data_IF_779165586683
#
_entry.id   IF_779165586683
#
_cell.length_a   1.000
_cell.length_b   1.000
_cell.length_c   1.000
_cell.angle_alpha   90.00
_cell.angle_beta   90.00
_cell.angle_gamma   90.00
#
_symmetry.space_group_name_H-M   'P 1'
#
loop_
_entity.id
_entity.type
_entity.pdbx_description
1 polymer ?
#
# COMPACT_ATOMS: atom_id res chain seq x y z
N UNK A 1 29.13 -26.18 19.39
CA UNK A 1 29.21 -26.52 17.88
C UNK A 1 27.38 -26.10 17.76
N UNK A 2 26.34 -26.97 17.82
CA UNK A 2 24.80 -26.77 17.57
C UNK A 2 24.41 -25.30 17.93
N UNK A 3 25.01 -24.42 18.85
CA UNK A 3 24.11 -23.13 19.57
C UNK A 3 24.97 -21.82 18.14
N UNK A 4 26.05 -22.03 17.93
CA UNK A 4 26.61 -21.62 16.87
C UNK A 4 25.75 -21.81 15.49
N UNK A 5 25.70 -23.36 14.82
CA UNK A 5 24.66 -23.36 14.12
C UNK A 5 23.40 -22.66 13.80
N UNK A 6 22.45 -22.84 14.93
CA UNK A 6 21.45 -22.14 15.17
C UNK A 6 21.75 -20.69 14.80
N UNK A 7 22.61 -19.79 15.60
CA UNK A 7 22.97 -18.48 15.42
C UNK A 7 23.29 -18.26 14.26
N UNK A 8 24.08 -18.32 13.18
CA UNK A 8 23.97 -18.87 11.93
C UNK A 8 22.97 -18.55 10.97
N UNK A 9 22.01 -19.84 11.00
CA UNK A 9 20.69 -20.03 10.68
C UNK A 9 19.92 -19.10 10.83
N UNK A 10 19.42 -18.68 12.01
CA UNK A 10 18.29 -17.58 12.09
C UNK A 10 19.58 -16.17 11.40
N UNK A 11 20.60 -15.92 11.39
CA UNK A 11 21.21 -14.94 10.54
C UNK A 11 21.33 -15.28 9.42
N UNK A 12 21.43 -15.97 8.82
CA UNK A 12 20.66 -16.43 7.52
C UNK A 12 19.37 -16.76 6.77
N UNK A 13 18.38 -16.79 7.88
CA UNK A 13 17.09 -16.54 7.64
C UNK A 13 17.04 -15.40 7.81
N UNK A 14 17.06 -14.23 8.58
CA UNK A 14 16.99 -12.91 8.60
C UNK A 14 17.68 -12.30 7.31
N UNK A 15 18.75 -12.83 6.31
CA UNK A 15 18.90 -12.44 5.44
C UNK A 15 18.27 -12.80 3.80
N UNK A 16 17.63 -14.05 4.38
CA UNK A 16 16.44 -14.63 3.09
C UNK A 16 15.21 -13.46 3.79
N UNK A 17 15.11 -12.49 3.70
CA UNK A 17 13.72 -11.59 3.35
C UNK A 17 12.79 -11.37 2.58
N UNK A 18 11.50 -11.57 2.55
CA UNK A 18 10.71 -11.47 1.53
C UNK A 18 10.94 -10.60 0.47
N UNK A 19 9.90 -11.45 -0.86
CA UNK A 19 10.84 -10.02 -2.30
C UNK A 19 9.22 -10.25 -2.73
N UNK A 20 8.86 -8.41 -3.08
CA UNK A 20 8.37 -8.15 -3.64
C UNK A 20 8.60 -6.54 -4.37
N UNK A 21 8.97 -6.09 -5.39
CA UNK A 21 10.09 -4.93 -5.78
C UNK A 21 9.50 -3.82 -6.44
N UNK A 22 8.14 -3.39 -5.02
CA UNK A 22 7.82 -2.24 -4.64
C UNK A 22 8.38 -0.98 -4.19
N UNK A 23 8.69 0.03 -4.37
CA UNK A 23 9.41 0.93 -3.47
C UNK A 23 8.44 2.32 -2.95
N UNK A 24 8.66 2.78 -2.23
CA UNK A 24 7.93 3.47 -1.63
C UNK A 24 8.03 5.65 -2.23
N UNK A 25 7.25 6.00 -2.17
CA UNK A 25 7.10 7.26 -2.80
C UNK A 25 8.09 8.27 -1.96
N UNK A 26 8.16 9.43 -2.45
CA UNK A 26 8.79 10.31 -1.79
C UNK A 26 8.36 11.49 -1.19
N UNK A 27 8.44 12.00 0.25
CA UNK A 27 7.50 13.15 0.45
C UNK A 27 7.70 14.41 0.04
N UNK A 28 6.69 14.93 -0.32
CA UNK A 28 6.86 16.48 -0.72
C UNK A 28 7.91 17.21 0.18
N UNK A 29 8.62 18.48 -0.09
CA UNK A 29 9.26 19.39 0.91
C UNK A 29 8.46 19.87 2.25
N UNK A 30 7.43 19.76 1.84
CA UNK A 30 6.18 20.03 3.31
C UNK A 30 5.56 18.64 3.43
N UNK A 31 5.19 18.54 4.82
CA UNK A 31 4.56 17.19 5.02
C UNK A 31 3.63 17.88 6.21
N UNK A 32 2.36 17.42 5.53
CA UNK A 32 1.24 17.72 6.15
C UNK A 32 0.40 16.26 6.80
N UNK A 33 -0.21 16.24 8.19
CA UNK A 33 0.04 15.47 9.06
C UNK A 33 -1.98 15.77 9.76
N UNK A 34 -2.47 15.16 9.41
CA UNK A 34 -4.28 14.88 10.10
C UNK A 34 -4.52 13.81 10.99
N UNK A 35 -4.92 14.34 12.57
CA UNK A 35 -5.28 13.24 13.24
C UNK A 35 -6.49 13.39 13.73
N UNK A 36 -7.80 12.78 14.14
CA UNK A 36 -9.13 13.04 14.43
C UNK A 36 -9.14 11.61 15.76
N UNK A 37 -9.48 12.19 16.57
CA UNK A 37 -9.86 10.91 17.35
C UNK A 37 -11.34 11.75 17.87
N UNK A 38 -12.41 10.51 17.95
CA UNK A 38 -13.77 10.07 17.95
C UNK A 38 -14.43 9.37 19.15
N UNK A 39 -14.66 10.15 20.46
CA UNK A 39 -15.44 9.31 21.23
C UNK A 39 -16.76 9.48 21.66
N UNK A 40 -17.55 8.36 21.54
CA UNK A 40 -19.21 9.12 21.60
C UNK A 40 -19.36 7.39 22.59
N UNK A 41 -20.72 8.30 23.57
CA UNK A 41 -21.00 7.11 24.14
C UNK A 41 -22.91 7.90 24.30
N UNK A 42 -23.87 6.33 23.54
CA UNK A 42 -25.01 7.09 22.86
C UNK A 42 -26.04 5.78 23.83
N UNK A 43 -26.82 6.54 24.01
CA UNK A 43 -28.53 5.65 24.08
C UNK A 43 -29.57 6.22 23.13
N UNK A 44 -29.43 5.34 21.92
CA UNK A 44 -30.02 5.85 20.54
C UNK A 44 -29.64 5.34 19.55
N UNK A 45 -29.64 6.16 18.51
CA UNK A 45 -28.76 6.11 16.79
C UNK A 45 -27.53 7.12 17.06
N UNK A 46 -26.35 6.21 16.71
CA UNK A 46 -25.00 6.94 16.27
C UNK A 46 -24.59 6.24 15.03
N UNK A 47 -24.10 7.58 14.05
CA UNK A 47 -23.87 7.14 12.54
C UNK A 47 -22.49 7.77 12.83
N UNK A 48 -21.33 6.90 12.43
CA UNK A 48 -19.95 7.67 11.98
C UNK A 48 -19.77 6.90 10.43
N UNK A 49 -18.94 8.40 9.76
CA UNK A 49 -18.75 7.84 7.97
C UNK A 49 -17.08 9.01 7.79
N UNK A 50 -16.26 7.86 7.54
CA UNK A 50 -15.01 8.42 7.29
C UNK A 50 -14.58 8.43 6.31
N UNK A 51 -13.63 9.00 4.92
CA UNK A 51 -13.61 9.37 3.92
C UNK A 51 -11.75 9.59 4.28
N UNK A 52 -11.10 9.09 3.56
CA UNK A 52 -9.20 9.24 3.28
C UNK A 52 -9.27 8.83 1.84
N UNK A 53 -8.35 9.91 1.14
CA UNK A 53 -8.12 10.14 -0.09
C UNK A 53 -6.64 10.34 0.15
N UNK A 54 -5.85 9.43 -0.13
CA UNK A 54 -4.26 10.31 -0.96
C UNK A 54 -3.83 9.45 -1.93
N UNK A 55 -3.55 10.85 -3.10
CA UNK A 55 -2.64 10.06 -4.39
C UNK A 55 -1.49 10.64 -4.12
N UNK A 56 -0.10 10.15 -4.37
CA UNK A 56 1.43 10.66 -4.33
C UNK A 56 1.54 10.16 -5.63
N UNK A 57 2.76 11.08 -5.97
CA UNK A 57 3.20 10.99 -7.34
C UNK A 57 4.81 11.65 -7.10
N UNK A 58 6.01 11.04 -7.61
CA UNK A 58 7.46 11.70 -7.78
C UNK A 58 7.42 12.86 -9.21
N UNK A 59 6.31 12.98 -10.02
CA UNK A 59 5.58 13.96 -10.36
C UNK A 59 4.34 14.71 -10.57
N UNK A 60 4.25 15.18 -11.45
CA UNK A 60 2.51 16.09 -11.69
C UNK A 60 1.60 15.18 -11.75
N UNK A 61 1.21 14.95 -10.64
CA UNK A 61 -0.36 14.34 -10.54
C UNK A 61 -1.15 14.86 -11.66
N UNK A 62 -1.40 16.62 -12.01
CA UNK A 62 -2.23 16.81 -12.83
C UNK A 62 -2.16 16.56 -14.65
N UNK A 63 -1.03 16.09 -14.60
CA UNK A 63 -0.01 15.29 -16.04
C UNK A 63 -0.32 13.92 -16.14
N UNK A 64 -1.13 13.25 -15.79
CA UNK A 64 -1.58 12.05 -15.77
C UNK A 64 -2.90 11.56 -15.76
N UNK A 65 -3.25 10.56 -17.01
CA UNK A 65 -2.23 9.20 -17.50
C UNK A 65 -2.14 10.00 -19.14
N UNK A 66 -0.58 8.94 -19.83
CA UNK A 66 -0.32 7.86 -19.18
C UNK A 66 0.83 8.08 -17.75
N UNK A 67 1.01 7.32 -17.40
CA UNK A 67 2.35 7.55 -16.47
C UNK A 67 3.64 7.67 -17.41
N UNK A 68 4.65 9.05 -17.37
CA UNK A 68 5.51 9.32 -17.81
C UNK A 68 6.62 8.06 -17.27
N UNK A 69 7.57 8.36 -18.49
CA UNK A 69 8.99 7.17 -18.57
C UNK A 69 10.02 7.96 -18.60
N UNK A 70 9.86 8.44 -19.65
CA UNK A 70 11.34 9.96 -19.69
C UNK A 70 10.25 11.06 -20.18
N UNK A 71 11.08 12.56 -19.83
CA UNK A 71 10.81 13.61 -20.03
C UNK A 71 11.59 14.22 -20.51
N UNK A 72 11.29 15.11 -21.18
CA UNK A 72 12.03 16.19 -22.46
C UNK A 72 12.98 16.78 -21.67
N UNK A 73 14.13 17.23 -22.38
CA UNK A 73 15.22 17.83 -22.00
C UNK A 73 15.31 19.56 -22.11
N UNK A 74 15.02 20.19 -21.37
CA UNK A 74 15.02 21.61 -21.74
C UNK A 74 16.45 22.44 -21.62
N UNK A 75 16.86 23.13 -22.57
CA UNK A 75 17.81 23.84 -22.46
C UNK A 75 18.15 25.14 -21.83
N UNK A 76 18.87 25.95 -21.19
CA UNK A 76 18.53 27.17 -20.54
C UNK A 76 17.92 28.20 -20.91
N UNK A 77 17.54 28.16 -21.97
CA UNK A 77 16.23 29.10 -22.35
C UNK A 77 14.95 28.92 -22.06
N UNK A 78 14.69 27.55 -21.38
CA UNK A 78 13.68 27.07 -21.30
C UNK A 78 12.95 26.36 -22.43
N UNK A 79 13.42 26.34 -23.56
CA UNK A 79 13.36 25.64 -25.25
C UNK A 79 13.83 24.01 -24.79
N UNK A 80 12.69 23.14 -25.79
CA UNK A 80 12.91 21.64 -25.37
C UNK A 80 13.67 21.03 -26.55
N UNK A 81 14.67 20.32 -26.31
CA UNK A 81 16.06 19.98 -26.69
C UNK A 81 15.42 18.87 -27.72
N UNK A 82 15.50 18.95 -28.98
CA UNK A 82 14.58 18.27 -29.88
C UNK A 82 15.34 16.99 -29.90
N UNK A 83 14.54 15.23 -29.82
CA UNK A 83 15.42 13.77 -29.64
C UNK A 83 15.87 13.89 -28.34
N UNK A 84 15.86 14.68 -27.45
CA UNK A 84 16.81 14.44 -26.30
C UNK A 84 15.71 14.37 -25.04
N UNK A 85 15.77 12.94 -24.65
CA UNK A 85 14.87 12.58 -23.36
C UNK A 85 16.06 11.99 -21.84
N UNK A 86 15.84 12.39 -20.71
CA UNK A 86 16.12 12.55 -19.39
C UNK A 86 14.94 11.17 -18.94
N UNK A 87 15.82 10.27 -18.77
CA UNK A 87 15.04 8.69 -17.87
C UNK A 87 13.98 9.10 -16.23
N UNK A 88 13.16 9.75 -16.67
CA UNK A 88 12.96 9.92 -15.25
C UNK A 88 11.25 9.20 -15.53
N UNK A 89 11.38 7.96 -14.50
CA UNK A 89 10.23 7.12 -14.48
C UNK A 89 9.27 7.57 -13.23
N UNK A 90 8.05 7.89 -13.66
CA UNK A 90 7.17 8.31 -13.07
C UNK A 90 6.95 6.58 -12.05
N UNK A 91 6.59 7.60 -10.58
CA UNK A 91 5.81 6.44 -9.56
C UNK A 91 4.96 6.93 -8.77
N UNK A 92 3.53 6.17 -8.73
CA UNK A 92 2.69 7.21 -7.85
C UNK A 92 1.97 5.91 -6.77
N UNK A 93 1.11 6.04 -5.91
CA UNK A 93 0.59 5.58 -4.67
C UNK A 93 -0.95 6.28 -5.03
N UNK A 94 -1.67 5.43 -4.72
CA UNK A 94 -3.13 5.30 -4.13
C UNK A 94 -3.73 5.06 -3.28
N UNK A 95 -3.75 5.61 -2.16
CA UNK A 95 -4.19 5.21 -0.74
C UNK A 95 -5.88 5.74 -0.71
N UNK A 96 -6.61 5.23 -0.20
CA UNK A 96 -7.94 4.90 0.20
C UNK A 96 -8.75 4.64 1.19
N UNK A 97 -9.10 5.01 2.57
CA UNK A 97 -10.23 4.72 3.29
C UNK A 97 -11.59 5.05 3.39
N UNK A 98 -12.48 3.45 3.47
CA UNK A 98 -13.81 4.05 3.68
C UNK A 98 -14.77 3.60 4.93
N UNK A 99 -15.00 4.36 6.10
CA UNK A 99 -15.61 3.70 7.17
C UNK A 99 -16.98 4.10 7.27
N UNK A 100 -17.68 3.02 7.44
CA UNK A 100 -19.44 3.69 7.77
C UNK A 100 -19.89 2.50 8.63
N UNK A 101 -20.48 3.87 9.74
CA UNK A 101 -20.70 3.66 11.47
C UNK A 101 -22.53 3.37 11.25
N UNK A 102 -23.48 2.34 11.56
CA UNK A 102 -24.69 3.25 11.62
C UNK A 102 -25.10 2.10 13.30
N UNK A 103 -25.48 2.92 14.23
CA UNK A 103 -25.77 1.73 15.04
C UNK A 103 -27.34 2.44 15.37
N UNK A 104 -28.47 1.64 15.22
CA UNK A 104 -29.40 2.12 15.92
C UNK A 104 -30.46 2.09 16.75
N UNK A 105 -30.61 2.63 17.87
CA UNK A 105 -31.81 1.89 18.87
C UNK A 105 -30.93 0.73 20.01
N UNK A 106 -30.29 1.25 20.19
CA UNK A 106 -29.43 0.40 20.94
C UNK A 106 -28.50 1.34 22.06
N UNK A 107 -27.69 1.06 23.11
CA UNK A 107 -26.83 1.38 23.68
C UNK A 107 -25.08 1.19 22.74
N UNK A 108 -24.83 2.42 22.38
CA UNK A 108 -23.03 2.40 21.55
C UNK A 108 -22.32 3.33 22.66
N UNK A 109 -21.45 2.40 22.43
CA UNK A 109 -19.96 3.22 22.36
C UNK A 109 -18.50 3.04 21.73
N UNK A 110 -18.18 4.27 21.29
CA UNK A 110 -17.31 4.32 20.29
C UNK A 110 -16.20 5.01 20.48
N UNK A 111 -14.82 4.68 20.19
CA UNK A 111 -14.00 5.22 20.52
C UNK A 111 -12.90 4.64 19.19
N UNK A 112 -12.36 5.95 18.44
CA UNK A 112 -11.78 5.91 17.27
C UNK A 112 -10.28 6.50 17.05
N UNK A 113 -9.54 6.52 16.63
CA UNK A 113 -8.03 7.35 16.40
C UNK A 113 -7.50 7.14 15.06
N UNK A 114 -7.69 8.23 14.31
CA UNK A 114 -7.13 8.02 12.66
C UNK A 114 -5.84 9.24 12.84
N UNK A 115 -5.18 8.72 12.15
CA UNK A 115 -4.59 9.72 11.83
C UNK A 115 -3.22 9.13 10.27
N UNK A 116 -3.30 10.75 9.91
CA UNK A 116 -2.69 10.21 7.75
C UNK A 116 -1.12 11.64 8.45
N UNK A 117 -0.04 11.05 7.59
CA UNK A 117 0.73 11.68 7.95
C UNK A 117 2.01 11.31 6.35
N UNK A 118 2.13 12.72 5.62
CA UNK A 118 2.31 12.67 4.38
C UNK A 118 4.03 12.83 4.09
N UNK A 119 4.18 12.44 5.16
CA UNK A 119 5.78 12.89 5.71
C UNK A 119 6.93 11.29 5.43
N UNK A 120 8.12 11.15 5.23
CA UNK A 120 8.96 9.90 4.95
C UNK A 120 9.09 9.25 6.33
N UNK A 121 8.43 7.69 6.07
CA UNK A 121 8.56 6.80 7.28
C UNK A 121 9.49 6.27 7.36
N UNK A 122 9.95 5.75 8.44
CA UNK A 122 10.82 4.39 8.42
C UNK A 122 10.51 3.15 8.78
N UNK A 123 10.87 1.74 8.97
CA UNK A 123 10.39 0.61 8.96
C UNK A 123 9.47 0.66 10.32
N UNK A 124 8.28 0.28 10.11
CA UNK A 124 7.47 0.57 11.43
C UNK A 124 6.97 1.29 11.84
N UNK A 125 6.70 2.43 11.02
CA UNK A 125 6.03 3.98 10.81
C UNK A 125 5.00 3.73 9.88
N UNK A 126 3.95 4.49 9.91
CA UNK A 126 2.93 4.26 8.82
C UNK A 126 2.54 6.19 8.58
N UNK A 127 2.32 5.61 7.11
CA UNK A 127 1.36 7.05 6.77
C UNK A 127 0.08 7.19 7.62
N UNK A 128 -0.80 5.61 7.30
CA UNK A 128 -2.18 6.03 7.64
C UNK A 128 -1.89 4.39 8.84
N UNK A 129 -2.67 5.35 9.57
CA UNK A 129 -3.28 4.50 11.00
C UNK A 129 -4.55 4.93 11.50
N UNK A 130 -5.30 3.57 11.52
CA UNK A 130 -7.05 4.02 12.46
C UNK A 130 -6.83 3.13 12.77
N UNK A 131 -7.29 3.22 14.36
CA UNK A 131 -7.68 2.26 15.70
C UNK A 131 -8.81 2.71 16.05
N UNK A 132 -9.74 1.81 15.63
CA UNK A 132 -11.46 1.71 16.16
C UNK A 132 -11.58 0.32 17.34
N UNK A 133 -12.42 0.77 18.20
CA UNK A 133 -13.07 0.14 19.46
C UNK A 133 -14.83 0.49 18.91
N UNK A 134 -15.85 -0.47 19.12
CA UNK A 134 -16.90 -0.14 18.84
C UNK A 134 -17.19 -1.34 19.60
N UNK A 135 -18.66 -0.98 20.50
CA UNK A 135 -19.31 -1.93 20.71
C UNK A 135 -20.98 -1.49 21.04
N UNK A 136 -21.11 -2.05 20.90
CA UNK A 136 -23.25 -1.99 21.09
C UNK A 136 -23.72 -3.32 20.93
N UNK A 137 -24.85 -2.55 21.56
CA UNK A 137 -26.16 -3.96 22.72
C UNK A 137 -27.27 -3.07 22.03
N UNK A 138 -28.23 -3.81 21.67
CA UNK A 138 -29.40 -3.32 20.42
C UNK A 138 -30.72 -3.25 21.86
N UNK A 139 -31.52 -2.41 22.43
CA UNK A 139 -32.75 -2.55 23.31
C UNK A 139 -33.50 -3.89 23.29
N UNK A 140 -33.82 -4.55 24.63
CA UNK A 140 -34.76 -5.42 24.29
C UNK A 140 -36.37 -5.01 23.96
N UNK A 141 -36.52 -3.88 23.99
CA UNK A 141 -38.49 -3.59 23.95
C UNK A 141 -38.09 -2.71 22.38
N UNK A 142 -37.08 -2.51 21.53
CA UNK A 142 -36.64 -2.49 20.26
C UNK A 142 -35.94 -2.88 19.44
N UNK A 143 -36.32 -2.84 18.01
CA UNK A 143 -35.77 -3.42 16.97
C UNK A 143 -34.17 -3.16 16.53
N UNK A 144 -33.31 -3.06 17.60
CA UNK A 144 -32.00 -2.33 17.30
C UNK A 144 -30.92 -3.11 16.23
N UNK A 145 -30.33 -2.23 15.68
CA UNK A 145 -29.41 -3.23 14.81
C UNK A 145 -28.47 -2.22 14.52
N UNK A 146 -26.92 -2.37 14.37
CA UNK A 146 -25.96 -2.43 14.02
C UNK A 146 -25.49 -2.69 12.63
N UNK A 147 -24.83 -1.79 11.81
CA UNK A 147 -24.41 -2.27 10.92
C UNK A 147 -23.03 -1.13 10.89
N UNK A 148 -21.75 -2.17 10.68
CA UNK A 148 -20.26 -1.43 10.31
C UNK A 148 -19.71 -1.59 8.68
N UNK A 149 -19.09 -0.87 8.30
CA UNK A 149 -18.64 -1.48 7.27
C UNK A 149 -16.86 -0.35 7.08
N UNK A 150 -15.87 -1.61 7.04
CA UNK A 150 -14.71 -0.52 6.22
C UNK A 150 -13.74 -1.22 5.35
N UNK A 151 -13.10 -0.47 4.73
CA UNK A 151 -12.61 -0.95 3.68
C UNK A 151 -11.20 -0.11 3.41
N UNK A 152 -10.19 -0.30 3.39
CA UNK A 152 -8.95 -0.11 2.44
C UNK A 152 -8.15 -0.23 1.76
N UNK A 153 -7.87 0.37 0.84
CA UNK A 153 -7.11 0.25 -0.32
C UNK A 153 -5.95 1.10 -0.83
N UNK A 154 -4.82 0.05 -1.46
CA UNK A 154 -3.49 0.73 -1.04
C UNK A 154 -3.12 0.19 -3.36
N UNK A 155 -2.99 0.83 -4.28
CA UNK A 155 -2.36 0.59 -5.58
C UNK A 155 -1.53 1.66 -5.71
N UNK A 156 -0.31 0.77 -6.34
CA UNK A 156 1.06 1.10 -6.10
C UNK A 156 1.51 0.78 -7.94
N UNK A 157 2.07 1.61 -8.22
CA UNK A 157 2.03 1.60 -9.70
C UNK A 157 3.54 2.30 -10.21
N UNK A 158 4.57 1.79 -11.35
CA UNK A 158 5.36 2.09 -11.61
C UNK A 158 6.23 2.02 -12.87
N UNK A 159 7.14 2.77 -13.18
CA UNK A 159 7.80 2.60 -14.74
C UNK A 159 8.93 2.05 -14.67
N UNK A 160 9.10 1.87 -13.65
CA UNK A 160 10.47 1.47 -12.99
C UNK A 160 11.65 2.28 -12.03
N UNK A 161 12.19 2.19 -11.55
CA UNK A 161 12.96 3.66 -10.71
C UNK A 161 14.58 3.09 -10.67
N UNK A 162 15.23 3.91 -10.91
CA UNK A 162 16.64 4.50 -10.61
C UNK A 162 16.99 3.90 -9.08
N UNK A 163 17.65 2.88 -8.00
CA UNK A 163 17.75 2.46 -7.00
C UNK A 163 19.23 2.81 -6.75
N UNK A 164 20.10 3.22 -7.42
CA UNK A 164 21.50 3.11 -7.24
C UNK A 164 21.77 4.18 -6.11
N UNK A 165 21.09 5.45 -6.00
CA UNK A 165 20.68 6.90 -4.77
C UNK A 165 19.99 6.58 -4.15
N UNK A 166 19.27 5.47 -3.87
CA UNK A 166 17.56 5.12 -2.74
C UNK A 166 17.60 4.22 -2.15
N UNK A 167 19.13 3.36 -2.09
CA UNK A 167 19.29 2.26 -1.12
C UNK A 167 20.82 2.90 -0.42
N UNK A 168 20.10 2.50 1.16
CA UNK A 168 21.13 2.79 2.01
C UNK A 168 22.46 1.88 1.95
N UNK A 169 22.04 0.80 1.48
CA UNK A 169 22.71 -0.48 1.60
C UNK A 169 23.53 -1.05 0.25
N UNK A 170 24.80 -0.05 -0.43
CA UNK A 170 25.26 0.01 -1.71
C UNK A 170 25.62 -1.72 -1.92
N UNK A 171 25.15 -2.66 -1.64
CA UNK A 171 25.11 -4.29 -2.20
C UNK A 171 23.57 -4.59 -2.51
N UNK A 172 22.58 -3.58 -2.07
CA UNK A 172 21.40 -4.38 -2.39
C UNK A 172 20.57 -4.08 -3.69
N UNK A 173 21.36 -3.83 -4.65
CA UNK A 173 20.99 -3.47 -6.07
C UNK A 173 21.52 -4.89 -6.64
N UNK A 174 20.86 -5.98 -6.59
CA UNK A 174 21.02 -7.19 -7.64
C UNK A 174 20.57 -6.65 -9.34
N UNK A 175 19.89 -6.32 -9.49
CA UNK A 175 19.10 -6.09 -11.00
C UNK A 175 19.46 -4.77 -11.58
N UNK A 176 20.83 -4.41 -12.02
CA UNK A 176 21.64 -4.06 -12.74
C UNK A 176 21.40 -1.96 -12.02
N UNK A 177 21.21 -2.13 -11.07
CA UNK A 177 20.92 -0.63 -10.48
C UNK A 177 19.61 -0.41 -10.32
N UNK A 178 18.69 -1.30 -10.72
CA UNK A 178 17.26 -0.73 -11.26
C UNK A 178 15.78 -1.48 -10.00
N UNK A 179 14.79 -1.02 -9.92
CA UNK A 179 13.64 -1.54 -9.56
C UNK A 179 12.78 -1.13 -10.58
N UNK A 180 12.64 -2.90 -11.27
CA UNK A 180 11.38 -2.58 -12.05
C UNK A 180 10.22 -2.30 -11.88
N UNK A 181 9.14 -2.37 -12.87
CA UNK A 181 7.99 -1.71 -13.31
C UNK A 181 6.86 -2.40 -12.14
N UNK A 182 5.61 -1.84 -11.56
CA UNK A 182 5.00 -2.72 -11.13
C UNK A 182 3.53 -2.09 -11.14
N UNK A 183 2.32 -2.87 -11.06
CA UNK A 183 1.16 -2.11 -10.83
C UNK A 183 0.75 -3.37 -9.50
N UNK A 184 0.79 -3.00 -8.59
CA UNK A 184 -0.02 -4.00 -7.12
C UNK A 184 -0.91 -3.09 -6.60
N UNK A 185 -2.01 -3.80 -6.18
CA UNK A 185 -3.37 -3.08 -5.73
C UNK A 185 -3.44 -4.19 -4.65
N UNK A 186 -3.66 -3.80 -3.60
CA UNK A 186 -4.16 -4.52 -2.60
C UNK A 186 -5.33 -3.38 -2.10
N UNK A 187 -6.70 -4.28 -1.22
CA UNK A 187 -8.10 -3.85 -0.66
C UNK A 187 -7.99 -4.88 0.60
N UNK A 188 -8.37 -4.50 1.71
CA UNK A 188 -8.67 -5.59 2.70
C UNK A 188 -9.87 -4.72 3.10
N UNK A 189 -10.96 -5.51 4.10
CA UNK A 189 -11.60 -4.93 4.67
C UNK A 189 -12.51 -5.84 5.93
N UNK A 190 -13.50 -5.59 6.52
CA UNK A 190 -14.23 -5.85 7.31
C UNK A 190 -15.96 -5.08 7.30
N UNK A 191 -16.80 -5.74 7.85
CA UNK A 191 -18.02 -6.30 7.73
C UNK A 191 -18.79 -6.31 8.33
N UNK A 192 -19.79 -5.70 9.79
CA UNK A 192 -20.40 -6.16 10.59
C UNK A 192 -21.96 -6.03 10.82
N UNK A 193 -23.07 -6.73 10.67
CA UNK A 193 -24.39 -6.54 11.08
C UNK A 193 -24.75 -7.44 11.93
N UNK A 194 -26.05 -6.53 13.04
CA UNK A 194 -26.40 -7.62 14.50
C UNK A 194 -26.89 -6.88 15.20
N UNK A 195 -27.03 -7.34 16.13
CA UNK A 195 -28.19 -6.64 16.98
C UNK A 195 -26.72 -6.76 18.22
N UNK A 196 -26.07 -7.16 18.41
CA UNK A 196 -24.82 -6.97 19.43
C UNK A 196 -23.36 -7.12 19.02
N UNK A 197 -22.49 -6.22 18.81
CA UNK A 197 -21.17 -6.88 18.87
C UNK A 197 -19.96 -5.75 19.73
N UNK A 198 -19.11 -6.28 20.05
CA UNK A 198 -17.49 -5.88 20.50
C UNK A 198 -17.23 -6.51 19.58
N UNK A 199 -16.32 -4.90 18.89
CA UNK A 199 -14.94 -5.21 17.60
C UNK A 199 -13.99 -4.03 18.20
N UNK A 200 -13.42 -4.83 17.55
CA UNK A 200 -11.60 -3.77 17.34
C UNK A 200 -11.43 -3.93 16.01
N UNK A 201 -11.15 -2.89 15.26
CA UNK A 201 -10.32 -3.33 13.83
C UNK A 201 -9.09 -1.99 14.10
N UNK A 202 -8.33 -2.19 13.31
CA UNK A 202 -6.76 -1.68 13.01
C UNK A 202 -6.41 -1.67 11.85
N UNK A 203 -5.87 -0.62 10.74
CA UNK A 203 -5.70 -0.31 9.91
C UNK A 203 -4.61 0.24 9.58
N UNK A 204 -3.63 0.05 8.86
CA UNK A 204 -2.29 0.76 8.44
C UNK A 204 -1.46 0.61 7.50
N UNK A 205 -1.03 1.69 6.83
CA UNK A 205 0.07 1.59 5.35
C UNK A 205 1.30 2.43 5.54
N UNK A 206 1.94 1.89 4.86
CA UNK A 206 3.24 3.00 4.63
C UNK A 206 3.29 2.66 3.27
N UNK A 207 3.87 3.75 2.69
CA UNK A 207 3.72 3.99 1.00
C UNK A 207 4.76 4.91 0.60
N UNK A 208 5.04 5.58 1.85
CA UNK A 208 6.03 6.99 1.84
C UNK A 208 6.99 7.29 2.54
N UNK A 209 8.30 7.01 1.93
CA UNK A 209 9.89 6.69 2.40
C UNK A 209 10.93 7.93 1.49
N UNK A 210 12.23 7.68 1.74
CA UNK A 210 13.16 8.54 1.72
C UNK A 210 13.92 7.43 0.89
N UNK A 211 14.04 6.28 1.29
CA UNK A 211 14.71 5.44 1.12
C UNK A 211 13.88 3.89 0.64
N UNK A 212 14.37 3.49 -0.79
CA UNK A 212 13.91 2.14 -1.16
C UNK A 212 13.97 1.01 0.03
N UNK A 213 14.66 1.20 0.65
CA UNK A 213 14.94 0.28 1.86
C UNK A 213 14.02 0.22 2.59
N UNK A 214 12.80 1.17 3.18
CA UNK A 214 11.65 1.14 3.55
C UNK A 214 10.12 0.11 2.66
N UNK A 215 9.95 -0.82 3.45
CA UNK A 215 9.40 -1.43 2.59
C UNK A 215 7.61 -0.92 2.48
N UNK A 216 6.87 -1.11 1.31
CA UNK A 216 5.67 -0.04 1.60
C UNK A 216 4.84 -1.94 2.39
N UNK A 217 3.69 -1.35 2.98
CA UNK A 217 2.99 -2.49 3.90
C UNK A 217 1.30 -1.71 3.75
N UNK A 218 0.38 -2.77 4.02
CA UNK A 218 -0.80 -2.72 3.85
C UNK A 218 -1.14 -3.66 5.39
N UNK A 219 -2.17 -3.44 5.85
CA UNK A 219 -2.35 -4.23 7.25
C UNK A 219 -3.35 -3.97 7.93
N UNK A 220 -4.60 -5.04 7.82
CA UNK A 220 -5.88 -5.09 8.44
C UNK A 220 -6.07 -5.80 9.32
N UNK A 221 -6.20 -5.67 11.00
CA UNK A 221 -6.89 -6.74 11.58
C UNK A 221 -8.55 -5.97 12.44
N UNK A 222 -9.44 -7.28 12.32
CA UNK A 222 -10.66 -7.78 13.13
C UNK A 222 -10.65 -8.42 14.11
N UNK A 223 -11.04 -8.05 15.35
CA UNK A 223 -11.53 -9.07 16.03
C UNK A 223 -12.91 -8.39 16.47
N UNK A 224 -13.82 -9.45 16.61
CA UNK A 224 -15.16 -9.10 17.31
C UNK A 224 -15.92 -10.33 17.89
N UNK A 225 -16.79 -10.14 18.48
CA UNK A 225 -17.98 -11.29 19.19
C UNK A 225 -18.74 -10.82 19.08
N UNK A 226 -20.18 -11.18 19.09
CA UNK A 226 -21.80 -10.80 19.38
C UNK A 226 -22.46 -11.26 18.57
N UNK A 227 -23.94 -10.55 17.90
CA UNK A 227 -25.24 -11.65 17.60
C UNK A 227 -24.93 -11.16 15.76
N UNK A 228 -25.16 -11.68 15.27
CA UNK A 228 -25.07 -11.12 13.98
C UNK A 228 -24.25 -11.70 12.78
N UNK A 229 -23.85 -10.97 11.52
CA UNK A 229 -23.10 -11.52 10.64
C UNK A 229 -22.28 -10.54 10.37
N UNK A 230 -21.00 -11.55 10.62
CA UNK A 230 -19.50 -11.00 9.76
C UNK A 230 -18.92 -11.23 8.86
N UNK A 231 -17.73 -10.29 8.05
CA UNK A 231 -17.51 -10.70 6.96
C UNK A 231 -15.76 -9.70 6.92
N UNK A 232 -15.07 -10.74 6.26
CA UNK A 232 -13.71 -10.06 6.26
C UNK A 232 -12.81 -10.58 5.04
N UNK A 233 -12.28 -9.65 4.39
CA UNK A 233 -11.67 -9.70 3.00
C UNK A 233 -10.38 -9.37 2.91
N UNK A 234 -9.93 -10.00 1.90
CA UNK A 234 -8.70 -9.33 1.34
C UNK A 234 -8.79 -9.86 -0.47
N UNK A 235 -8.25 -8.91 -0.82
CA UNK A 235 -8.21 -9.16 -2.33
C UNK A 235 -6.69 -8.58 -2.90
N UNK A 236 -5.92 -9.21 -3.29
CA UNK A 236 -4.41 -8.63 -3.70
C UNK A 236 -3.89 -9.24 -5.21
N UNK A 237 -3.96 -8.00 -5.64
CA UNK A 237 -3.67 -8.20 -7.34
C UNK A 237 -1.75 -7.88 -7.08
N UNK A 238 -0.87 -8.62 -8.00
CA UNK A 238 0.39 -8.11 -7.85
C UNK A 238 1.04 -8.41 -9.46
N UNK A 239 1.56 -7.18 -9.56
CA UNK A 239 1.96 -7.45 -11.05
C UNK A 239 3.28 -6.79 -11.03
N UNK A 240 4.19 -7.76 -10.90
CA UNK A 240 5.73 -7.15 -10.96
C UNK A 240 6.66 -7.27 -12.06
N UNK A 241 7.50 -6.24 -12.59
CA UNK A 241 8.18 -7.02 -13.73
C UNK A 241 9.57 -7.55 -13.24
N UNK A 242 10.14 -7.77 -14.23
CA UNK A 242 12.15 -8.03 -13.99
C UNK A 242 12.94 -7.28 -15.18
N UNK A 243 14.01 -6.65 -14.45
CA UNK A 243 14.77 -5.71 -14.79
C UNK A 243 15.03 -6.30 -16.50
N UNK A 244 14.69 -5.93 -17.19
CA UNK A 244 15.47 -6.49 -18.59
C UNK A 244 16.88 -5.75 -19.12
N UNK A 245 17.34 -6.19 -19.94
CA UNK A 245 19.00 -5.42 -20.49
C UNK A 245 18.95 -4.09 -20.66
N UNK A 246 19.90 -3.92 -19.71
CA UNK A 246 19.97 -2.27 -19.82
C UNK A 246 21.29 -1.58 -20.58
N UNK A 247 20.88 -0.49 -21.06
CA UNK A 247 21.84 -0.01 -22.34
C UNK A 247 21.99 1.39 -21.67
N UNK A 248 22.96 2.14 -21.58
CA UNK A 248 23.47 3.88 -21.39
C UNK A 248 23.30 4.15 -22.53
N UNK A 249 23.17 5.62 -23.20
CA UNK A 249 23.12 6.75 -24.24
C UNK A 249 23.10 5.83 -25.15
N UNK A 250 21.58 5.61 -25.35
CA UNK A 250 21.03 4.64 -26.56
C UNK A 250 20.08 5.41 -27.55
N UNK A 251 20.36 4.90 -28.62
CA UNK A 251 19.63 5.70 -29.72
C UNK A 251 18.04 4.88 -29.74
N UNK A 252 16.92 5.33 -29.68
CA UNK A 252 15.60 4.42 -30.09
C UNK A 252 15.61 3.81 -31.46
N UNK A 253 14.15 3.80 -31.55
CA UNK A 253 13.87 3.61 -32.99
C UNK A 253 13.44 4.29 -34.25
N UNK A 254 12.97 5.70 -33.23
CA UNK A 254 12.86 6.61 -33.78
C UNK A 254 13.76 7.76 -34.56
N UNK A 255 15.17 7.48 -33.54
CA UNK A 255 16.58 8.57 -33.47
C UNK A 255 16.58 9.29 -32.65
N UNK A 256 16.13 9.33 -31.70
CA UNK A 256 16.31 10.21 -30.22
C UNK A 256 16.96 9.37 -29.51
N UNK A 257 17.86 10.41 -28.80
CA UNK A 257 18.96 9.92 -27.64
C UNK A 257 17.82 9.64 -26.58
N UNK A 258 18.28 8.54 -25.76
CA UNK A 258 18.21 7.91 -24.55
C UNK A 258 19.25 7.55 -23.26
N UNK A 259 18.88 8.45 -22.03
CA UNK A 259 19.80 8.46 -21.28
C UNK A 259 19.77 6.32 -20.97
N UNK A 260 18.26 6.18 -20.78
CA UNK A 260 18.67 4.74 -20.70
C UNK A 260 17.85 4.03 -21.71
N UNK A 261 17.52 3.09 -22.23
CA UNK A 261 16.77 1.89 -23.55
C UNK A 261 17.09 0.36 -22.19
N UNK A 262 16.03 0.08 -22.20
CA UNK A 262 15.69 -1.14 -21.67
C UNK A 262 15.53 -2.08 -23.34
N UNK A 263 16.01 -3.44 -22.97
CA UNK A 263 15.90 -4.33 -23.81
C UNK A 263 15.53 -5.77 -23.32
N UNK A 264 13.33 -5.82 -23.98
CA UNK A 264 13.30 -7.21 -23.30
C UNK A 264 14.08 -8.72 -24.04
N UNK A 265 15.11 -9.11 -23.65
CA UNK A 265 15.34 -10.32 -24.46
C UNK A 265 15.09 -11.51 -24.66
N UNK A 266 13.23 -11.61 -24.38
CA UNK A 266 11.69 -12.36 -24.86
C UNK A 266 11.00 -11.62 -25.70
N UNK A 267 11.25 -10.49 -26.07
CA UNK A 267 10.73 -9.73 -27.02
C UNK A 267 11.34 -8.35 -27.91
N UNK A 268 12.20 -9.39 -28.47
CA UNK A 268 13.31 -8.34 -29.20
C UNK A 268 12.70 -6.90 -29.86
N UNK A 269 11.37 -7.31 -30.29
CA UNK A 269 10.61 -5.88 -31.05
C UNK A 269 9.70 -5.30 -30.20
N UNK A 270 9.78 -5.17 -28.78
CA UNK A 270 8.93 -3.92 -28.62
C UNK A 270 8.61 -4.76 -27.09
N UNK A 271 9.03 -3.79 -25.80
CA UNK A 271 8.15 -3.83 -24.54
C UNK A 271 9.71 -3.54 -23.81
N UNK A 272 9.84 -3.04 -22.57
CA UNK A 272 11.27 -2.33 -21.81
C UNK A 272 11.19 -3.14 -20.95
N UNK A 273 9.76 -3.31 -20.00
CA UNK A 273 9.71 -4.37 -18.98
C UNK A 273 9.42 -5.67 -19.10
N UNK A 274 9.60 -6.78 -18.20
CA UNK A 274 9.28 -7.85 -18.43
C UNK A 274 7.94 -7.89 -17.24
N UNK A 275 6.67 -8.78 -17.58
CA UNK A 275 5.56 -8.66 -16.52
C UNK A 275 6.87 -10.27 -15.83
N UNK A 276 7.31 -10.46 -14.47
CA UNK A 276 7.79 -11.53 -14.25
C UNK A 276 7.60 -12.16 -12.98
N UNK A 277 6.00 -11.09 -12.48
CA UNK A 277 5.21 -11.99 -11.82
C UNK A 277 3.75 -11.73 -11.71
N UNK A 278 2.64 -12.42 -11.84
CA UNK A 278 1.35 -12.47 -11.89
C UNK A 278 0.92 -13.12 -10.66
N UNK A 279 0.27 -12.51 -9.69
CA UNK A 279 -0.18 -13.05 -8.59
C UNK A 279 -1.29 -12.17 -8.23
N UNK A 280 -2.74 -12.94 -8.22
CA UNK A 280 -4.45 -12.73 -7.89
C UNK A 280 -4.34 -13.42 -6.39
N UNK A 281 -4.44 -12.86 -5.52
CA UNK A 281 -5.02 -13.66 -4.22
C UNK A 281 -6.66 -12.94 -3.65
N UNK A 282 -7.14 -13.85 -3.60
CA UNK A 282 -8.34 -13.38 -2.93
C UNK A 282 -9.42 -14.35 -2.08
N UNK A 283 -9.46 -13.82 -0.61
CA UNK A 283 -9.85 -14.40 0.44
C UNK A 283 -10.85 -14.19 1.28
N UNK A 284 -12.37 -14.38 1.57
CA UNK A 284 -13.19 -13.74 2.26
C UNK A 284 -13.79 -15.18 3.19
N UNK A 285 -13.92 -14.34 4.35
CA UNK A 285 -14.45 -15.16 5.82
C UNK A 285 -15.77 -14.78 6.23
N UNK A 286 -16.74 -15.67 6.70
CA UNK A 286 -17.85 -14.82 6.99
C UNK A 286 -18.30 -15.91 7.88
N UNK A 287 -19.13 -15.30 8.82
CA UNK A 287 -19.79 -16.17 10.03
C UNK A 287 -21.06 -15.31 10.57
N UNK A 288 -21.66 -16.33 10.69
CA UNK A 288 -23.10 -15.73 11.28
C UNK A 288 -24.17 -16.45 12.55
N UNK A 289 -24.91 -15.88 13.21
CA UNK A 289 -25.61 -16.34 14.10
C UNK A 289 -24.54 -15.68 15.73
N UNK A 290 -24.62 -16.78 16.74
CA UNK A 290 -23.93 -15.91 18.22
C UNK A 290 -23.17 -16.26 17.81
N UNK A 291 -22.03 -15.47 17.45
CA UNK A 291 -20.50 -15.35 17.32
C UNK A 291 -19.47 -15.17 18.38
N UNK A 292 -18.82 -15.71 19.28
CA UNK A 292 -18.13 -16.15 19.96
C UNK A 292 -16.92 -15.15 19.92
N UNK A 293 -15.95 -15.50 19.40
CA UNK A 293 -15.05 -15.07 18.64
C UNK A 293 -15.36 -15.06 17.25
N UNK A 294 -14.60 -14.13 16.52
CA UNK A 294 -14.25 -13.68 14.73
C UNK A 294 -13.28 -12.91 14.96
N UNK A 295 -11.75 -13.01 14.40
CA UNK A 295 -10.53 -12.79 14.57
C UNK A 295 -10.13 -13.18 13.28
N UNK A 296 -9.23 -11.87 12.57
CA UNK A 296 -8.78 -12.04 11.18
C UNK A 296 -7.82 -10.82 11.03
N UNK A 297 -6.43 -11.77 10.92
CA UNK A 297 -5.43 -10.69 10.53
C UNK A 297 -5.20 -10.33 9.14
N UNK A 298 -4.18 -9.61 8.48
CA UNK A 298 -3.71 -9.75 7.19
C UNK A 298 -3.45 -8.82 7.08
N UNK A 299 -1.99 -8.64 6.12
CA UNK A 299 -0.96 -7.80 6.07
C UNK A 299 -0.41 -8.42 4.71
N UNK A 300 -0.20 -7.12 3.85
CA UNK A 300 0.73 -7.17 2.67
C UNK A 300 1.99 -5.97 2.96
N UNK A 301 3.11 -7.01 2.41
CA UNK A 301 4.48 -6.05 2.48
C UNK A 301 4.88 -6.52 0.83
N UNK A 302 5.59 -5.53 0.53
CA UNK A 302 6.35 -5.31 -0.75
C UNK A 302 7.92 -4.55 -0.13
N UNK A 303 8.58 -5.37 -0.16
CA UNK A 303 10.14 -4.84 -0.11
C UNK A 303 11.38 -5.55 -1.10
N UNK A 304 11.90 -4.52 -1.61
CA UNK A 304 12.49 -4.74 -2.80
C UNK A 304 13.86 -5.94 -2.29
N UNK A 305 14.30 -7.06 -3.03
CA UNK A 305 14.85 -8.34 -2.60
C UNK A 305 16.39 -7.38 -2.55
N UNK A 306 17.12 -7.85 -1.47
CA UNK A 306 18.77 -7.88 -0.69
C UNK A 306 19.30 -9.05 -1.58
N UNK A 307 20.68 -8.83 -2.30
CA UNK A 307 21.15 -10.01 -2.53
C UNK A 307 22.49 -10.28 -1.29
#
# INVERSE_FOLDING_TARGET
MKKFAFAVLALAVLVVGTAMAVDPINATLETQGISTSTGVIVMGTMTNTETVVMTASNMDMRDNPPLQRYIPVYDENGDEVEDEFTWAPERQAVFSYTESILADNGYAEFNEMQSMDTGNKVANQDNFKSTEQYDYVAFSDAMGRTTNSESMLLDLASQGSNAANRFICPFATGDAGFIPAYCNVYEMGSSFTGSQVSMITQGDTNFIAKSADVPTQIAYSVGLSGTGSAAAWINAHVMEGRTAGVFEDATDDDGDLLDYRFVNYDFPRGGDFMQGVDLVYKEKTTASGVIESFSKSMSVQDAVRRL
#
